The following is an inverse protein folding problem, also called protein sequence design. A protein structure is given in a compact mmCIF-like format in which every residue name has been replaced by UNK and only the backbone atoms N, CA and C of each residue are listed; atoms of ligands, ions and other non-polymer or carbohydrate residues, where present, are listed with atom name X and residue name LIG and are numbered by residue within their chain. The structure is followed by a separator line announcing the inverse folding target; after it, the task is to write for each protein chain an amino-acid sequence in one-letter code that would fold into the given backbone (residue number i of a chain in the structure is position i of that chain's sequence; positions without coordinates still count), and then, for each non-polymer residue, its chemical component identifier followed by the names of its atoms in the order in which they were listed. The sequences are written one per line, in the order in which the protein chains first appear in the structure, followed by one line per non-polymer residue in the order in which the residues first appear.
data_IF_154185068186
#
_entry.id   IF_154185068186
#
_cell.length_a   1.000
_cell.length_b   1.000
_cell.length_c   1.000
_cell.angle_alpha   90.00
_cell.angle_beta   90.00
_cell.angle_gamma   90.00
#
_symmetry.space_group_name_H-M   'P 1'
#
loop_
_entity.id
_entity.type
_entity.pdbx_description
1 polymer ?
#
# COMPACT_ATOMS: atom_id res chain seq x y z
N UNK A 1 -19.87 21.71 2.09
CA UNK A 1 -20.83 20.64 2.66
C UNK A 1 -19.71 19.19 2.12
N UNK A 2 -19.16 18.01 3.21
CA UNK A 2 -18.17 17.14 3.31
C UNK A 2 -19.08 15.96 2.02
N UNK A 3 -18.01 15.67 1.47
CA UNK A 3 -18.46 14.27 0.82
C UNK A 3 -18.65 12.96 1.82
N UNK A 4 -19.65 12.34 1.22
CA UNK A 4 -20.14 11.18 2.65
C UNK A 4 -19.16 10.07 1.24
N UNK A 5 -18.45 10.09 1.50
CA UNK A 5 -17.62 9.15 0.66
C UNK A 5 -16.45 8.47 1.60
N UNK A 6 -16.33 6.71 1.80
CA UNK A 6 -15.69 5.90 2.79
C UNK A 6 -13.75 6.10 1.61
N UNK A 7 -12.68 5.91 2.07
CA UNK A 7 -11.68 5.81 1.26
C UNK A 7 -11.11 4.84 2.21
N UNK A 8 -11.02 3.43 1.55
CA UNK A 8 -10.57 2.17 1.49
C UNK A 8 -8.81 2.34 1.74
N UNK A 9 -8.40 1.29 2.83
CA UNK A 9 -7.30 0.97 2.50
C UNK A 9 -6.92 0.46 1.57
N UNK A 10 -5.19 0.29 0.83
CA UNK A 10 -4.73 -0.47 -0.33
C UNK A 10 -3.33 -1.68 0.38
N UNK A 11 -3.38 -2.89 -0.56
CA UNK A 11 -2.26 -4.03 -0.46
C UNK A 11 -1.70 -3.90 -1.71
N UNK A 12 -0.35 -3.72 -1.58
CA UNK A 12 0.90 -3.81 -2.53
C UNK A 12 0.78 -4.97 -2.72
N UNK A 13 0.28 -5.67 -3.55
CA UNK A 13 0.36 -7.27 -4.06
C UNK A 13 1.49 -7.79 -4.66
N UNK A 14 2.08 -7.03 -5.21
CA UNK A 14 3.81 -7.17 -5.78
C UNK A 14 4.26 -5.92 -6.38
N UNK A 15 5.36 -5.84 -5.78
CA UNK A 15 6.45 -4.66 -6.29
C UNK A 15 7.09 -3.75 -5.35
N UNK A 16 7.07 -4.63 -4.09
CA UNK A 16 7.79 -4.54 -3.17
C UNK A 16 9.22 -3.71 -3.27
N UNK A 17 9.88 -2.62 -3.55
CA UNK A 17 11.44 -2.35 -3.36
C UNK A 17 11.71 -2.33 -5.27
N UNK A 18 10.99 -3.64 -5.62
CA UNK A 18 10.76 -3.50 -7.37
C UNK A 18 10.61 -2.48 -8.51
N UNK A 19 9.82 -1.94 -8.03
CA UNK A 19 9.40 -0.72 -8.71
C UNK A 19 10.31 0.31 -8.57
N UNK A 20 11.38 0.53 -7.95
CA UNK A 20 12.52 1.43 -7.74
C UNK A 20 13.41 1.46 -9.24
N UNK A 21 13.41 -0.23 -9.46
CA UNK A 21 14.31 -0.74 -10.44
C UNK A 21 13.34 -0.90 -11.59
N UNK A 22 12.45 -0.66 -11.55
CA UNK A 22 11.37 -0.80 -13.08
C UNK A 22 10.72 -2.42 -13.00
N UNK A 23 10.76 -2.90 -11.75
CA UNK A 23 9.62 -4.52 -11.77
C UNK A 23 8.38 -3.99 -11.74
N UNK A 24 7.24 -4.64 -12.05
CA UNK A 24 6.30 -4.27 -12.44
C UNK A 24 5.74 -4.17 -10.59
N UNK A 25 4.27 -3.16 -10.85
CA UNK A 25 3.82 -3.27 -9.27
C UNK A 25 2.09 -3.52 -9.51
N UNK A 26 2.07 -4.25 -8.47
CA UNK A 26 0.34 -4.42 -8.44
C UNK A 26 -0.41 -3.98 -7.08
N UNK A 27 -1.18 -2.94 -7.02
CA UNK A 27 -1.85 -2.79 -5.74
C UNK A 27 -3.46 -2.90 -5.92
N UNK A 28 -4.00 -3.15 -4.62
CA UNK A 28 -4.90 -3.20 -5.00
C UNK A 28 -5.87 -2.93 -3.91
N UNK A 29 -7.34 -1.75 -4.11
CA UNK A 29 -8.01 -1.85 -2.61
C UNK A 29 -8.45 -2.74 -1.47
N UNK A 30 -8.09 -2.56 -0.52
CA UNK A 30 -8.43 -3.28 0.48
C UNK A 30 -9.56 -2.56 1.36
N UNK A 31 -10.56 -3.21 1.54
CA UNK A 31 -12.28 -2.67 2.08
C UNK A 31 -12.81 -2.85 3.06
N UNK A 32 -11.45 -4.09 4.10
CA UNK A 32 -11.89 -3.99 5.63
C UNK A 32 -11.24 -2.84 6.49
N UNK A 33 -10.46 -2.13 5.93
CA UNK A 33 -10.00 -0.89 6.62
C UNK A 33 -10.44 0.27 5.48
N UNK A 34 -10.93 1.29 6.21
CA UNK A 34 -11.39 2.35 5.52
C UNK A 34 -11.07 3.76 6.78
N UNK A 35 -11.41 4.92 6.03
CA UNK A 35 -11.25 6.21 6.80
C UNK A 35 -12.27 7.50 6.12
N UNK A 36 -12.63 8.25 6.76
CA UNK A 36 -13.79 9.47 6.47
C UNK A 36 -13.29 10.51 7.10
N UNK A 37 -13.66 11.98 6.27
CA UNK A 37 -13.60 12.60 7.07
C UNK A 37 -14.84 13.58 7.80
N UNK A 38 -15.07 13.88 8.75
CA UNK A 38 -16.12 14.05 9.64
C UNK A 38 -16.08 15.29 10.42
N UNK A 39 -17.10 15.89 10.85
CA UNK A 39 -17.01 16.72 11.61
C UNK A 39 -16.90 16.77 12.99
N UNK A 40 -16.58 17.23 13.88
CA UNK A 40 -17.26 16.79 15.05
C UNK A 40 -18.28 17.38 15.79
N UNK A 41 -19.10 17.03 16.93
CA UNK A 41 -19.72 17.50 17.53
C UNK A 41 -19.66 19.02 18.46
N UNK A 42 -20.41 19.10 19.58
CA UNK A 42 -19.82 20.51 20.30
C UNK A 42 -18.77 20.13 20.96
N UNK A 43 -18.67 18.97 21.22
CA UNK A 43 -17.58 18.42 22.49
C UNK A 43 -16.39 17.52 21.23
N UNK A 44 -14.91 17.61 21.39
CA UNK A 44 -14.37 16.21 20.39
C UNK A 44 -13.99 15.37 21.84
N UNK A 45 -13.46 14.21 21.30
CA UNK A 45 -13.04 13.45 22.10
C UNK A 45 -11.47 13.60 22.27
N UNK A 46 -10.60 13.15 22.55
CA UNK A 46 -9.11 12.83 22.56
C UNK A 46 -8.45 12.42 21.33
N UNK A 47 -9.03 11.56 20.58
CA UNK A 47 -8.56 11.11 19.49
C UNK A 47 -9.04 12.01 18.50
N UNK A 48 -10.35 12.46 18.50
CA UNK A 48 -10.79 13.55 17.01
C UNK A 48 -9.79 15.00 17.30
N UNK A 49 -9.34 15.50 18.59
CA UNK A 49 -8.55 16.55 19.05
C UNK A 49 -7.26 16.06 18.06
N UNK A 50 -6.44 14.87 18.52
CA UNK A 50 -5.03 14.82 18.04
C UNK A 50 -5.60 14.14 16.43
N UNK A 51 -6.21 14.03 15.74
CA UNK A 51 -6.68 13.85 14.55
C UNK A 51 -6.64 15.24 13.75
N UNK A 52 -7.50 16.30 14.26
CA UNK A 52 -7.45 17.45 13.76
C UNK A 52 -6.45 18.12 13.96
N UNK A 53 -5.55 18.49 15.14
CA UNK A 53 -4.29 18.75 15.05
C UNK A 53 -3.32 18.12 14.34
N UNK A 54 -3.36 17.08 13.84
CA UNK A 54 -2.98 16.49 12.58
C UNK A 54 -2.93 16.90 11.30
N UNK A 55 -3.99 16.92 11.01
CA UNK A 55 -5.00 17.93 9.81
C UNK A 55 -4.54 19.07 9.53
N UNK A 56 -4.00 19.80 11.19
CA UNK A 56 -3.39 21.51 10.98
C UNK A 56 -2.41 21.59 10.83
N UNK A 57 -1.58 20.57 11.21
CA UNK A 57 -0.05 19.76 10.59
C UNK A 57 0.17 20.16 9.37
N UNK A 58 -0.66 19.11 8.90
CA UNK A 58 -0.77 18.67 7.71
C UNK A 58 -1.11 20.07 6.62
N UNK A 59 -2.34 20.96 6.35
CA UNK A 59 -2.75 22.00 5.72
C UNK A 59 -1.57 23.33 6.01
N UNK A 60 -0.80 23.01 7.18
CA UNK A 60 0.40 24.10 7.30
C UNK A 60 1.88 23.85 6.14
N UNK A 61 1.90 22.34 5.91
CA UNK A 61 2.59 22.14 4.74
C UNK A 61 1.90 22.52 3.52
N UNK A 62 0.78 21.80 2.94
CA UNK A 62 0.09 22.07 1.91
C UNK A 62 -0.15 23.56 1.64
N UNK A 63 -0.31 24.89 2.57
CA UNK A 63 -0.21 25.83 2.26
C UNK A 63 1.00 26.60 2.59
N UNK A 64 2.22 25.89 2.36
CA UNK A 64 3.70 26.56 1.66
C UNK A 64 3.87 27.15 0.72
N UNK A 65 4.20 28.46 0.66
CA UNK A 65 4.00 29.45 -0.63
C UNK A 65 4.78 28.97 -1.67
N UNK A 66 5.66 28.01 -1.13
CA UNK A 66 6.81 27.14 -2.22
C UNK A 66 6.31 25.83 -2.80
N UNK A 67 5.09 25.57 -2.27
CA UNK A 67 4.93 24.48 -2.21
C UNK A 67 3.27 24.94 -4.27
N UNK A 68 3.65 24.19 -4.89
CA UNK A 68 2.48 23.98 -6.12
C UNK A 68 0.92 23.89 -5.78
N UNK A 69 0.89 22.85 -4.76
CA UNK A 69 -0.44 22.46 -4.65
C UNK A 69 -1.10 23.88 -4.30
N UNK A 70 -0.68 24.99 -3.53
CA UNK A 70 -1.56 26.04 -3.46
C UNK A 70 -2.33 26.47 -4.37
N UNK A 71 -2.50 25.74 -5.37
CA UNK A 71 -2.68 26.42 -6.59
C UNK A 71 -3.92 25.28 -7.06
N UNK A 72 -4.01 23.93 -6.37
CA UNK A 72 -4.59 23.13 -7.01
C UNK A 72 -5.43 22.76 -5.90
N UNK A 73 -5.80 23.37 -4.19
CA UNK A 73 -6.48 22.71 -3.45
C UNK A 73 -7.17 24.15 -2.90
N UNK A 74 -8.37 23.49 -2.42
CA UNK A 74 -9.12 25.19 -1.89
C UNK A 74 -8.58 25.20 -0.31
N UNK A 75 -7.73 25.64 0.22
CA UNK A 75 -6.78 25.93 1.43
C UNK A 75 -7.95 26.76 2.98
N UNK A 76 -7.97 27.90 2.02
CA UNK A 76 -9.24 28.70 2.81
C UNK A 76 -10.22 28.00 3.33
N UNK A 77 -11.13 27.09 2.89
CA UNK A 77 -12.08 26.17 2.72
C UNK A 77 -11.60 25.25 3.88
N UNK A 78 -10.48 24.59 4.13
CA UNK A 78 -10.23 23.19 4.48
C UNK A 78 -9.32 23.98 6.13
N UNK A 79 -8.83 24.86 6.09
CA UNK A 79 -8.41 25.75 7.25
C UNK A 79 -9.95 26.09 7.81
N UNK A 80 -10.92 26.53 7.77
CA UNK A 80 -12.33 27.03 7.98
C UNK A 80 -12.86 25.52 8.35
N UNK A 81 -13.27 24.45 7.74
CA UNK A 81 -13.63 23.21 8.16
C UNK A 81 -12.60 22.97 9.40
N UNK A 82 -11.30 22.84 9.29
CA UNK A 82 -10.13 22.32 10.42
C UNK A 82 -10.46 23.07 11.73
N UNK A 83 -10.74 24.13 11.30
CA UNK A 83 -11.33 25.61 12.83
C UNK A 83 -12.75 25.21 13.69
N UNK A 84 -13.57 24.66 12.25
CA UNK A 84 -15.07 24.10 13.14
C UNK A 84 -14.64 22.32 13.66
N UNK A 85 -13.72 21.78 13.67
CA UNK A 85 -13.35 20.35 13.82
C UNK A 85 -13.56 19.59 12.90
N UNK A 86 -12.62 19.23 11.98
CA UNK A 86 -12.94 18.73 11.34
C UNK A 86 -12.04 17.69 11.49
N UNK A 87 -12.01 16.21 11.22
CA UNK A 87 -11.24 15.28 11.54
C UNK A 87 -11.40 14.11 10.83
N UNK A 88 -10.32 13.00 10.84
CA UNK A 88 -10.52 12.15 9.74
C UNK A 88 -10.60 10.60 10.83
N UNK A 89 -11.96 10.48 10.81
CA UNK A 89 -11.91 8.94 11.27
C UNK A 89 -11.46 7.56 10.45
N UNK A 90 -10.55 6.73 10.91
CA UNK A 90 -10.28 5.82 10.19
C UNK A 90 -9.76 4.98 11.11
N UNK A 91 -9.71 3.48 10.46
CA UNK A 91 -9.29 2.22 11.02
C UNK A 91 -8.51 1.56 10.28
N UNK A 92 -7.92 2.14 9.65
CA UNK A 92 -6.91 1.83 9.16
C UNK A 92 -5.78 2.27 10.02
N UNK A 93 -4.93 1.03 10.23
CA UNK A 93 -3.55 0.95 10.98
C UNK A 93 -2.53 1.45 10.59
N UNK A 94 -2.23 2.84 11.48
CA UNK A 94 -0.49 3.34 11.08
C UNK A 94 0.46 2.48 11.15
N UNK A 95 1.47 2.63 10.00
CA UNK A 95 2.45 1.55 10.12
C UNK A 95 2.56 0.24 9.80
N UNK A 96 1.37 0.15 8.70
CA UNK A 96 1.18 -1.58 8.58
C UNK A 96 1.13 -1.74 7.31
N UNK A 97 1.90 -0.85 6.37
CA UNK A 97 2.10 -1.16 4.77
C UNK A 97 1.01 -0.64 4.11
N UNK A 98 -0.57 -0.81 4.56
CA UNK A 98 -1.80 -0.67 3.62
C UNK A 98 -2.20 0.51 3.73
N UNK A 99 -1.56 1.72 3.70
CA UNK A 99 -1.86 2.83 3.44
C UNK A 99 -3.12 3.69 3.73
N UNK A 100 -2.16 3.46 4.85
CA UNK A 100 -2.87 4.80 5.54
C UNK A 100 -2.71 6.29 5.34
N UNK A 101 -1.45 6.79 4.85
CA UNK A 101 -1.30 7.94 4.79
C UNK A 101 -2.03 7.99 3.87
N UNK A 102 -2.20 7.21 2.83
CA UNK A 102 -2.65 7.00 1.08
C UNK A 102 -4.59 7.54 1.45
N UNK A 103 -4.63 7.14 2.15
CA UNK A 103 -6.35 6.93 2.74
C UNK A 103 -6.43 8.55 2.87
N UNK A 104 -5.76 9.08 3.64
CA UNK A 104 -6.11 10.29 4.25
C UNK A 104 -5.64 11.61 2.95
N UNK A 105 -4.95 11.40 2.61
CA UNK A 105 -4.42 11.95 1.31
C UNK A 105 -5.67 12.19 0.51
N UNK A 106 -5.99 11.18 0.09
CA UNK A 106 -7.36 11.01 -1.00
C UNK A 106 -8.39 11.53 -0.35
N UNK A 107 -8.64 11.34 0.71
CA UNK A 107 -9.85 12.19 1.55
C UNK A 107 -9.77 13.78 1.22
N UNK A 108 -8.65 14.24 1.64
CA UNK A 108 -7.93 15.61 1.45
C UNK A 108 -7.85 16.35 0.30
N UNK A 109 -7.58 15.17 -1.25
CA UNK A 109 -7.98 15.35 -2.55
C UNK A 109 -9.00 15.38 -2.80
N UNK A 110 -9.83 14.47 -2.92
CA UNK A 110 -11.89 14.47 -3.11
C UNK A 110 -12.35 15.58 -2.86
N UNK A 111 -12.39 16.22 -1.25
CA UNK A 111 -13.05 17.19 -0.64
C UNK A 111 -12.08 18.57 -1.39
N UNK A 112 -11.57 19.10 -1.42
CA UNK A 112 -10.68 20.50 -0.97
C UNK A 112 -9.43 20.28 -2.87
N UNK A 113 -9.36 19.49 -3.63
CA UNK A 113 -9.16 19.79 -5.11
C UNK A 113 -10.31 20.65 -5.45
N UNK A 114 -9.85 21.82 -6.37
CA UNK A 114 -10.64 22.89 -6.70
C UNK A 114 -11.32 22.33 -8.22
N UNK A 115 -10.66 21.31 -8.75
CA UNK A 115 -10.66 20.58 -10.00
C UNK A 115 -10.30 18.89 -9.95
N UNK A 116 -11.03 18.19 -8.78
CA UNK A 116 -10.83 17.23 -9.27
C UNK A 116 -10.77 15.86 -10.55
N UNK A 117 -9.94 15.51 -10.55
CA UNK A 117 -10.17 14.30 -11.74
C UNK A 117 -11.51 13.42 -11.02
N UNK A 118 -12.23 12.87 -12.10
CA UNK A 118 -13.27 12.14 -11.82
C UNK A 118 -12.72 10.43 -11.76
N UNK A 119 -12.87 9.93 -10.72
CA UNK A 119 -12.13 7.97 -10.79
C UNK A 119 -13.34 8.03 -11.61
N UNK A 120 -14.31 7.93 -12.37
CA UNK A 120 -15.31 7.17 -13.28
C UNK A 120 -14.43 7.70 -14.60
N UNK A 121 -13.97 8.78 -14.91
CA UNK A 121 -13.63 9.38 -16.26
C UNK A 121 -12.35 8.53 -16.52
N UNK A 122 -11.49 8.26 -15.63
CA UNK A 122 -9.70 8.03 -15.63
C UNK A 122 -9.73 7.20 -16.82
N UNK A 123 -9.46 7.40 -17.95
CA UNK A 123 -9.38 6.78 -19.18
C UNK A 123 -7.74 5.97 -19.60
N UNK A 124 -7.41 7.70 -19.40
CA UNK A 124 -6.05 7.76 -19.92
C UNK A 124 -4.70 7.48 -19.08
N UNK A 125 -3.60 6.77 -19.37
CA UNK A 125 -2.54 7.15 -18.61
C UNK A 125 -1.96 8.27 -18.22
N UNK A 126 -2.11 9.24 -18.89
CA UNK A 126 -1.33 10.61 -19.08
C UNK A 126 -2.28 11.23 -17.59
N UNK A 127 -3.85 11.30 -17.57
CA UNK A 127 -4.35 11.60 -16.57
C UNK A 127 -4.10 10.96 -15.03
N UNK A 128 -3.99 10.07 -14.91
CA UNK A 128 -3.35 9.36 -14.21
C UNK A 128 -1.81 9.45 -13.36
N UNK A 129 -0.73 9.45 -14.39
CA UNK A 129 0.30 9.90 -14.17
C UNK A 129 0.38 11.30 -13.62
N UNK A 130 -0.65 12.25 -14.15
CA UNK A 130 -0.78 13.90 -13.16
C UNK A 130 -1.07 13.92 -12.04
N UNK A 131 -2.14 12.93 -11.84
CA UNK A 131 -2.72 12.97 -10.47
C UNK A 131 -1.80 12.09 -9.47
N UNK A 132 -1.26 10.50 -10.03
CA UNK A 132 0.22 10.38 -9.12
C UNK A 132 0.57 11.50 -8.97
N UNK A 133 1.26 12.37 -10.02
CA UNK A 133 2.58 13.00 -9.07
C UNK A 133 1.75 14.00 -8.48
N UNK A 134 0.77 14.62 -8.33
CA UNK A 134 0.05 15.85 -7.72
C UNK A 134 0.03 14.79 -5.85
N UNK A 135 -0.48 13.53 -5.93
CA UNK A 135 -0.92 13.14 -4.65
C UNK A 135 0.60 12.81 -4.24
N UNK A 136 1.60 12.22 -5.36
CA UNK A 136 3.07 12.23 -4.36
C UNK A 136 3.34 13.13 -3.76
N UNK A 137 3.39 14.61 -4.34
CA UNK A 137 3.65 15.65 -3.62
C UNK A 137 2.95 16.04 -2.41
N UNK A 138 1.61 15.63 -2.00
CA UNK A 138 0.67 15.70 -1.02
C UNK A 138 1.16 14.68 -0.08
N UNK A 139 1.50 13.39 -0.62
CA UNK A 139 1.71 12.67 0.44
C UNK A 139 3.56 12.70 1.03
N UNK A 140 4.18 13.12 0.44
CA UNK A 140 5.53 13.28 0.69
C UNK A 140 5.75 13.59 2.15
N UNK A 141 4.56 14.63 2.70
CA UNK A 141 4.42 15.17 3.48
C UNK A 141 4.80 14.09 4.95
N UNK A 142 3.99 13.21 5.01
CA UNK A 142 4.83 11.52 5.89
C UNK A 142 6.01 10.91 5.37
N UNK A 143 6.54 11.18 4.45
CA UNK A 143 7.15 9.70 3.68
C UNK A 143 8.97 10.48 3.47
N UNK A 144 8.46 12.08 3.39
CA UNK A 144 9.48 13.24 2.77
C UNK A 144 9.73 12.75 1.39
N UNK A 145 9.16 11.71 0.69
CA UNK A 145 9.38 10.85 -0.74
C UNK A 145 8.66 9.78 -1.03
N UNK A 146 7.03 10.23 -1.93
CA UNK A 146 6.48 9.27 -1.86
C UNK A 146 6.35 8.90 -3.33
N UNK A 147 5.76 8.10 -3.73
CA UNK A 147 5.62 7.77 -5.31
C UNK A 147 4.20 7.95 -5.44
N UNK A 148 3.56 8.15 -5.07
CA UNK A 148 1.82 9.01 -4.89
C UNK A 148 0.92 7.97 -5.26
N UNK A 149 1.83 6.34 -5.44
CA UNK A 149 0.52 5.35 -5.67
C UNK A 149 -0.30 5.01 -4.90
N UNK A 150 -0.04 5.05 -3.62
CA UNK A 150 -1.35 4.60 -2.31
C UNK A 150 -2.16 5.62 -2.30
N UNK A 151 -1.82 7.00 -2.28
CA UNK A 151 -3.00 7.70 -2.88
C UNK A 151 -3.85 7.57 -3.68
N UNK A 152 -3.14 7.09 -4.91
CA UNK A 152 -4.33 6.91 -6.38
C UNK A 152 -4.93 5.74 -5.99
N UNK A 153 -4.51 4.59 -5.41
CA UNK A 153 -5.26 3.51 -5.11
C UNK A 153 -6.42 3.76 -4.48
N UNK A 154 -6.09 4.87 -3.05
CA UNK A 154 -7.11 5.14 -2.23
C UNK A 154 -7.87 5.81 -2.75
N UNK A 155 -7.84 6.75 -3.69
CA UNK A 155 -8.65 7.48 -4.40
C UNK A 155 -9.23 7.05 -5.88
N UNK A 156 -9.09 6.17 -6.31
CA UNK A 156 -9.78 5.45 -7.42
C UNK A 156 -10.53 4.42 -7.06
N UNK A 157 -9.92 3.67 -6.32
CA UNK A 157 -10.81 2.35 -5.27
C UNK A 157 -10.67 1.08 -6.06
N UNK A 158 -9.47 1.37 -7.36
CA UNK A 158 -9.07 0.28 -8.51
C UNK A 158 -8.22 -0.42 -8.16
N UNK A 159 -8.07 -1.85 -8.74
CA UNK A 159 -6.97 -2.10 -8.93
C UNK A 159 -5.34 -1.55 -10.08
N UNK A 160 -4.92 -1.31 -9.62
CA UNK A 160 -3.69 -0.47 -10.34
C UNK A 160 -2.52 -1.34 -10.87
N UNK A 161 -2.57 -1.79 -12.05
CA UNK A 161 -0.70 -1.99 -12.22
C UNK A 161 0.03 -1.05 -13.19
N UNK A 162 1.20 -1.25 -12.60
CA UNK A 162 2.33 -0.61 -12.60
C UNK A 162 3.24 -1.18 -13.89
N UNK A 163 3.49 -0.95 -15.08
CA UNK A 163 5.06 -1.42 -15.56
C UNK A 163 5.89 -0.72 -15.80
N UNK A 164 5.97 -0.06 -15.07
CA UNK A 164 7.55 0.88 -14.93
C UNK A 164 6.92 2.26 -14.72
N UNK A 165 7.88 3.32 -14.93
CA UNK A 165 8.03 4.60 -14.47
C UNK A 165 6.87 5.53 -15.07
N UNK A 166 6.71 4.87 -16.39
CA UNK A 166 5.51 6.04 -17.27
C UNK A 166 4.26 5.20 -17.60
N UNK A 167 4.18 4.06 -17.08
CA UNK A 167 3.11 3.16 -17.72
C UNK A 167 2.20 2.68 -16.43
N UNK A 168 0.56 2.98 -16.55
CA UNK A 168 -0.12 2.70 -15.35
C UNK A 168 -1.12 2.65 -15.62
N UNK A 169 -2.37 1.79 -15.02
CA UNK A 169 -3.45 1.58 -15.94
C UNK A 169 -4.33 0.64 -14.75
N UNK A 170 -6.01 1.09 -14.64
CA UNK A 170 -6.32 -0.42 -14.16
C UNK A 170 -6.89 -1.42 -14.50
N UNK A 171 -6.73 -2.22 -13.84
CA UNK A 171 -6.48 -3.85 -14.40
C UNK A 171 -7.85 -4.80 -13.55
N UNK A 172 -8.05 -5.55 -14.10
CA UNK A 172 -9.07 -6.54 -13.68
C UNK A 172 -8.23 -7.53 -12.80
N UNK A 173 -8.58 -7.93 -12.03
CA UNK A 173 -8.36 -9.20 -10.90
C UNK A 173 -9.04 -10.40 -11.02
N UNK A 174 -8.60 -11.53 -10.89
CA UNK A 174 -9.20 -12.79 -10.98
C UNK A 174 -10.66 -12.36 -9.79
N UNK A 175 -11.70 -13.04 -10.41
CA UNK A 175 -12.38 -13.06 -9.65
C UNK A 175 -12.69 -13.95 -8.08
N UNK A 176 -13.11 -13.95 -7.04
CA UNK A 176 -13.10 -14.04 -5.74
C UNK A 176 -13.41 -15.58 -5.57
N UNK A 177 -12.87 -16.54 -5.15
CA UNK A 177 -13.53 -17.94 -5.07
C UNK A 177 -13.71 -18.50 -3.70
N UNK A 178 -14.55 -18.23 -3.37
CA UNK A 178 -14.61 -17.98 -1.48
C UNK A 178 -14.86 -19.58 -1.51
N UNK A 179 -14.90 -20.97 -2.15
CA UNK A 179 -14.88 -22.23 -2.22
C UNK A 179 -13.53 -22.68 -2.72
N UNK A 180 -12.81 -21.96 -3.28
CA UNK A 180 -11.44 -22.17 -3.69
C UNK A 180 -10.86 -22.60 -2.45
N UNK A 181 -9.48 -23.34 -2.50
CA UNK A 181 -8.48 -23.55 -1.23
C UNK A 181 -7.31 -22.70 -0.89
N UNK A 182 -6.82 -21.93 -2.15
CA UNK A 182 -6.10 -21.33 -2.56
C UNK A 182 -6.66 -20.21 -1.54
N UNK A 183 -5.26 -19.18 -0.90
CA UNK A 183 -5.46 -17.85 -0.87
C UNK A 183 -3.93 -17.20 -0.21
N UNK A 184 -4.84 -15.65 -0.52
CA UNK A 184 -3.87 -14.35 -0.13
C UNK A 184 -4.35 -14.12 1.38
N UNK A 185 -3.67 -14.10 2.25
CA UNK A 185 -3.50 -13.38 3.63
C UNK A 185 -2.50 -12.67 4.35
N UNK A 186 -3.25 -11.67 5.27
CA UNK A 186 -2.01 -11.00 6.13
C UNK A 186 -1.74 -11.32 7.36
N UNK A 187 -0.70 -11.25 8.27
CA UNK A 187 -0.49 -12.03 9.60
C UNK A 187 0.21 -9.99 9.90
N UNK A 188 -0.45 -10.58 10.87
CA UNK A 188 0.26 -9.01 12.14
C UNK A 188 1.34 -9.24 12.35
N UNK A 189 2.59 -8.41 12.01
CA UNK A 189 3.52 -8.58 13.08
C UNK A 189 3.88 -8.06 14.43
N UNK A 190 2.35 -7.58 14.78
CA UNK A 190 2.56 -7.46 16.38
C UNK A 190 2.99 -5.46 16.60
N UNK A 191 3.38 -4.92 15.87
CA UNK A 191 4.19 -3.31 15.79
C UNK A 191 4.11 -3.05 14.42
N UNK A 192 3.97 -1.91 14.30
CA UNK A 192 4.40 -0.46 13.02
C UNK A 192 5.35 -0.79 12.69
N UNK A 193 5.59 -0.75 11.14
CA UNK A 193 6.81 -0.59 10.56
C UNK A 193 7.16 0.82 10.42
N UNK A 194 8.77 1.07 10.10
CA UNK A 194 8.84 2.78 9.66
C UNK A 194 9.65 2.87 8.23
N UNK A 195 8.86 2.69 7.46
CA UNK A 195 8.84 2.64 6.29
C UNK A 195 9.81 3.32 5.84
N UNK A 196 10.40 4.94 6.33
CA UNK A 196 11.42 5.57 5.87
C UNK A 196 12.72 5.10 6.14
N UNK A 197 13.29 4.22 7.30
CA UNK A 197 14.27 3.34 7.75
C UNK A 197 14.75 2.47 6.42
N UNK A 198 13.32 1.85 6.45
CA UNK A 198 13.37 0.86 5.39
C UNK A 198 13.78 0.57 3.91
N UNK A 199 13.40 1.74 3.81
CA UNK A 199 13.63 2.23 2.10
C UNK A 199 14.90 2.82 2.04
N UNK A 200 15.13 4.03 2.91
CA UNK A 200 16.66 4.39 2.65
C UNK A 200 17.81 3.08 2.90
N UNK A 201 17.41 2.35 3.92
CA UNK A 201 18.48 0.98 3.71
C UNK A 201 18.32 0.40 2.54
N UNK A 202 17.55 0.24 2.13
CA UNK A 202 17.11 -0.28 0.50
C UNK A 202 18.18 0.39 -0.73
N UNK A 203 17.84 1.86 -0.98
CA UNK A 203 18.51 2.55 -1.46
C UNK A 203 20.08 2.58 -1.10
N UNK A 204 20.57 2.33 0.09
CA UNK A 204 21.94 2.32 0.45
C UNK A 204 22.98 0.87 -0.06
N UNK A 205 21.62 -0.33 -0.03
CA UNK A 205 21.99 -1.62 -0.56
C UNK A 205 22.50 -1.13 -1.73
N UNK A 206 21.30 -0.72 -2.66
CA UNK A 206 21.53 -0.61 -4.20
C UNK A 206 23.00 -0.42 -4.79
N UNK A 207 23.60 0.26 -3.85
CA UNK A 207 24.74 1.22 -4.54
C UNK A 207 26.02 -0.07 -4.53
N UNK A 208 25.42 -1.45 -4.56
CA UNK A 208 26.80 -2.40 -3.86
C UNK A 208 25.90 -3.29 -5.48
N UNK A 209 26.51 -3.17 -6.37
CA UNK A 209 26.70 -3.08 -7.95
C UNK A 209 26.13 -4.80 -7.77
N UNK A 210 26.48 -5.44 -6.84
CA UNK A 210 25.87 -7.52 -6.95
C UNK A 210 24.15 -7.50 -6.24
N UNK A 211 23.91 -6.68 -5.28
CA UNK A 211 22.83 -6.44 -4.68
C UNK A 211 22.17 -5.59 -6.12
N UNK A 212 22.37 -4.82 -6.64
CA UNK A 212 22.28 -3.55 -7.26
C UNK A 212 21.22 -5.21 -9.11
N UNK A 213 22.46 -5.53 -8.79
CA UNK A 213 22.38 -6.34 -9.82
C UNK A 213 21.06 -7.75 -10.11
N UNK A 214 21.00 -8.27 -8.72
CA UNK A 214 20.38 -9.34 -8.28
C UNK A 214 18.59 -8.70 -8.18
N UNK A 215 18.68 -7.23 -7.70
CA UNK A 215 17.15 -6.69 -7.64
C UNK A 215 16.90 -6.63 -9.67
N UNK A 216 17.73 -6.13 -9.88
CA UNK A 216 17.52 -5.78 -11.77
C UNK A 216 17.08 -6.96 -12.58
N UNK A 217 17.68 -8.48 -12.07
CA UNK A 217 17.50 -9.25 -12.78
C UNK A 217 16.31 -10.48 -12.08
N UNK A 218 16.76 -10.86 -10.94
CA UNK A 218 16.37 -11.95 -10.54
C UNK A 218 14.77 -11.98 -9.47
N UNK A 219 14.86 -10.48 -8.87
CA UNK A 219 13.86 -9.52 -8.17
C UNK A 219 12.47 -9.20 -9.28
N UNK A 220 12.98 -8.75 -9.91
CA UNK A 220 12.34 -8.58 -11.46
C UNK A 220 11.87 -9.45 -11.83
N UNK A 221 12.55 -10.40 -11.84
CA UNK A 221 11.90 -11.65 -12.74
C UNK A 221 10.50 -12.19 -12.37
N UNK A 222 10.86 -12.68 -11.18
CA UNK A 222 10.12 -13.37 -10.12
C UNK A 222 9.21 -12.34 -9.91
N UNK A 223 9.09 -11.54 -9.41
CA UNK A 223 8.46 -10.28 -9.37
C UNK A 223 7.47 -10.13 -10.44
N UNK A 224 7.78 -10.10 -11.55
CA UNK A 224 6.69 -9.94 -12.86
C UNK A 224 6.25 -10.94 -13.50
N UNK A 225 6.71 -12.05 -13.17
CA UNK A 225 6.05 -13.29 -13.50
C UNK A 225 5.13 -13.67 -12.31
N UNK A 226 5.42 -13.21 -11.40
CA UNK A 226 3.97 -13.37 -10.03
C UNK A 226 3.13 -12.66 -10.67
N UNK A 227 3.28 -11.32 -11.09
CA UNK A 227 2.12 -10.07 -11.32
C UNK A 227 1.52 -10.69 -12.74
N UNK A 228 2.05 -11.30 -13.78
CA UNK A 228 1.46 -12.03 -15.15
C UNK A 228 0.72 -13.15 -14.52
N UNK A 229 1.09 -13.94 -14.29
CA UNK A 229 0.45 -15.37 -13.33
C UNK A 229 -0.85 -14.61 -12.88
N UNK A 230 -0.30 -14.20 -11.85
CA UNK A 230 -1.77 -14.00 -10.87
C UNK A 230 -3.02 -12.92 -11.97
N UNK A 231 -2.61 -12.40 -12.45
CA UNK A 231 -3.55 -11.49 -13.30
C UNK A 231 -4.35 -12.72 -14.29
N UNK A 232 -3.44 -13.61 -14.72
CA UNK A 232 -4.36 -14.50 -15.59
C UNK A 232 -5.13 -15.69 -15.00
N UNK A 233 -5.16 -15.41 -13.29
CA UNK A 233 -5.62 -16.46 -12.58
C UNK A 233 -4.77 -18.03 -12.66
N UNK A 234 -3.58 -18.24 -12.89
CA UNK A 234 -2.79 -19.13 -13.39
C UNK A 234 -1.85 -19.83 -12.26
N UNK A 235 -2.62 -20.62 -11.53
CA UNK A 235 -2.03 -20.54 -9.84
C UNK A 235 -0.47 -21.67 -10.49
N UNK A 236 -0.19 -22.36 -11.10
CA UNK A 236 0.99 -23.26 -11.23
C UNK A 236 2.38 -22.05 -11.24
N UNK A 237 2.39 -21.55 -12.63
CA UNK A 237 3.27 -20.34 -12.71
C UNK A 237 3.86 -19.26 -11.21
N UNK A 238 2.61 -18.92 -10.85
CA UNK A 238 2.45 -18.22 -9.60
C UNK A 238 3.29 -18.41 -8.57
N UNK A 239 2.51 -19.95 -8.10
CA UNK A 239 3.46 -20.58 -6.62
C UNK A 239 4.78 -20.73 -6.97
N UNK A 240 5.20 -21.14 -8.31
CA UNK A 240 6.36 -21.35 -8.58
C UNK A 240 7.62 -20.07 -8.53
N UNK A 241 7.28 -19.07 -9.26
CA UNK A 241 7.43 -18.20 -9.06
C UNK A 241 7.49 -17.23 -7.33
N UNK A 242 6.32 -17.36 -6.90
CA UNK A 242 6.38 -16.84 -5.55
C UNK A 242 7.47 -17.64 -4.40
N UNK A 243 7.90 -18.71 -4.70
CA UNK A 243 8.67 -19.70 -3.90
C UNK A 243 10.14 -18.88 -4.14
N UNK A 244 10.40 -18.88 -5.37
CA UNK A 244 11.79 -17.78 -5.56
C UNK A 244 11.75 -16.23 -5.21
N UNK A 245 10.70 -15.68 -5.60
CA UNK A 245 10.31 -14.15 -4.46
C UNK A 245 10.39 -14.62 -2.86
N UNK A 246 9.80 -15.57 -2.32
CA UNK A 246 9.99 -15.20 -1.09
C UNK A 246 11.19 -15.85 -0.63
N UNK A 247 12.38 -17.30 -1.25
CA UNK A 247 13.52 -17.18 -0.86
C UNK A 247 14.16 -16.07 -0.94
N UNK A 248 14.50 -15.36 -1.85
CA UNK A 248 15.12 -14.49 -2.54
C UNK A 248 14.80 -13.08 -1.10
N UNK A 249 13.74 -12.95 -0.85
CA UNK A 249 13.91 -12.01 0.45
C UNK A 249 13.91 -12.38 1.23
N UNK A 250 14.02 -13.69 2.07
CA UNK A 250 14.57 -14.29 3.16
C UNK A 250 15.69 -13.94 3.22
N UNK A 251 16.67 -14.05 2.17
CA UNK A 251 17.83 -14.00 1.71
C UNK A 251 18.86 -12.91 1.79
N UNK A 252 18.39 -12.02 1.13
CA UNK A 252 18.57 -10.91 0.80
C UNK A 252 18.31 -9.50 1.59
N UNK A 253 17.09 -9.32 1.83
CA UNK A 253 16.24 -8.57 2.51
C UNK A 253 15.90 -8.72 4.36
N UNK A 254 16.38 -9.57 4.53
CA UNK A 254 16.41 -9.87 6.22
C UNK A 254 16.39 -8.93 7.02
N UNK A 255 17.13 -7.39 6.64
CA UNK A 255 16.58 -6.28 7.85
C UNK A 255 15.25 -5.54 7.06
N UNK A 256 14.35 -6.16 6.56
CA UNK A 256 13.33 -5.88 6.02
C UNK A 256 12.37 -6.47 6.90
N UNK A 257 12.37 -7.81 7.21
CA UNK A 257 11.51 -9.20 8.04
C UNK A 257 11.47 -8.63 9.37
N UNK A 258 10.72 -8.88 9.79
CA UNK A 258 10.55 -8.62 11.11
C UNK A 258 11.07 -10.15 12.04
N UNK A 259 12.00 -10.13 13.15
CA UNK A 259 12.70 -11.41 13.27
C UNK A 259 11.85 -12.75 13.67
N UNK A 260 10.70 -12.11 14.51
CA UNK A 260 9.60 -13.25 14.91
C UNK A 260 8.64 -14.30 13.34
N UNK A 261 8.77 -13.66 12.12
CA UNK A 261 8.86 -13.89 11.11
C UNK A 261 10.17 -15.09 10.19
N UNK A 262 11.06 -14.84 10.35
CA UNK A 262 12.01 -15.55 9.96
C UNK A 262 11.76 -16.69 9.72
N UNK A 263 11.62 -18.03 11.05
CA UNK A 263 11.04 -18.86 11.10
C UNK A 263 10.26 -19.49 10.60
N UNK A 264 8.87 -18.88 10.52
CA UNK A 264 8.02 -18.88 9.75
C UNK A 264 7.70 -19.26 8.52
N UNK A 265 9.17 -17.93 7.68
CA UNK A 265 8.84 -17.95 6.36
C UNK A 265 10.03 -18.83 5.75
N UNK A 266 10.73 -19.69 6.63
CA UNK A 266 11.72 -20.83 6.34
C UNK A 266 10.94 -21.60 5.95
N UNK A 267 10.22 -22.02 7.50
CA UNK A 267 9.38 -22.91 7.31
C UNK A 267 7.77 -22.96 5.87
N UNK A 268 7.52 -22.12 5.49
CA UNK A 268 6.97 -21.85 4.14
C UNK A 268 7.69 -22.60 3.29
N UNK A 269 8.51 -21.78 3.11
CA UNK A 269 9.99 -22.63 1.84
C UNK A 269 9.75 -23.79 1.93
N UNK A 270 10.29 -24.09 2.84
CA UNK A 270 10.33 -25.92 3.25
C UNK A 270 9.74 -27.13 3.29
N UNK A 271 8.55 -26.55 3.84
CA UNK A 271 7.29 -27.47 3.20
C UNK A 271 6.12 -27.17 2.03
N UNK A 272 6.84 -26.12 1.52
CA UNK A 272 5.49 -25.73 0.38
C UNK A 272 3.89 -25.31 0.65
N UNK A 273 4.05 -25.03 2.11
CA UNK A 273 2.76 -24.97 2.46
C UNK A 273 2.07 -23.62 2.37
N UNK A 274 2.92 -22.73 2.15
CA UNK A 274 2.80 -21.05 1.80
C UNK A 274 4.09 -20.08 1.46
N UNK A 275 4.03 -19.10 1.29
CA UNK A 275 5.21 -18.51 0.66
C UNK A 275 4.68 -16.74 1.42
N UNK A 276 5.43 -16.44 2.26
CA UNK A 276 5.41 -14.91 2.66
C UNK A 276 6.37 -13.77 2.06
N UNK A 277 6.13 -12.80 2.18
CA UNK A 277 6.25 -11.60 1.91
C UNK A 277 6.08 -10.14 2.51
N UNK A 278 7.32 -9.03 2.16
CA UNK A 278 6.86 -8.40 2.50
C UNK A 278 5.25 -7.54 2.24
N UNK A 279 4.66 -6.86 3.51
CA UNK A 279 3.75 -5.93 3.07
C UNK A 279 4.09 -4.28 2.57
N UNK A 280 4.54 -3.64 2.25
CA UNK A 280 4.91 -2.00 1.56
C UNK A 280 6.42 -2.48 2.31
N UNK A 281 7.04 -1.58 2.65
CA UNK A 281 8.33 -1.36 3.14
C UNK A 281 9.08 -2.54 4.24
N UNK A 282 7.62 -3.28 4.60
CA UNK A 282 9.01 -3.98 5.69
C UNK A 282 9.13 -3.44 7.38
N UNK A 283 9.70 -4.29 7.75
CA UNK A 283 10.50 -3.55 9.35
C UNK A 283 9.32 -3.55 10.46
N UNK A 284 7.95 -4.22 9.86
CA UNK A 284 7.24 -4.35 11.03
C UNK A 284 5.54 -4.13 9.99
N UNK A 285 4.42 -4.25 10.80
CA UNK A 285 2.75 -4.04 10.01
C UNK A 285 2.71 -5.39 9.58
N UNK A 286 2.04 -5.67 8.63
CA UNK A 286 1.86 -7.23 7.80
C UNK A 286 3.08 -7.35 7.12
N UNK A 287 2.52 -9.03 7.37
CA UNK A 287 3.18 -9.43 6.17
C UNK A 287 2.53 -10.27 5.47
N UNK A 288 3.16 -10.54 4.01
CA UNK A 288 2.08 -10.86 3.14
C UNK A 288 2.02 -12.42 2.82
N UNK A 289 0.98 -13.30 2.63
CA UNK A 289 1.04 -14.56 2.51
C UNK A 289 0.85 -15.17 1.39
N UNK A 290 0.70 -16.43 0.52
CA UNK A 290 0.24 -16.73 -0.16
C UNK A 290 0.32 -18.59 -0.13
N UNK A 291 -1.00 -19.31 -0.32
CA UNK A 291 -1.49 -20.39 -0.01
C UNK A 291 -1.87 -21.18 -1.25
N UNK A 292 -1.48 -22.13 -1.69
CA UNK A 292 -2.36 -23.21 -2.60
C UNK A 292 -3.74 -24.06 -1.25
N UNK A 293 -3.26 -23.83 -0.09
CA UNK A 293 -4.63 -24.51 0.46
C UNK A 293 -4.04 -23.80 2.25
N UNK A 294 -5.58 -23.29 2.32
CA UNK A 294 -5.36 -22.26 3.70
C UNK A 294 -6.15 -22.95 4.98
N UNK A 295 -6.43 -24.33 4.69
CA UNK A 295 -6.46 -24.84 6.03
C UNK A 295 -5.00 -25.45 6.22
N UNK A 296 -4.37 -25.85 5.52
CA UNK A 296 -2.82 -26.54 5.34
C UNK A 296 -1.67 -25.36 6.20
N UNK A 297 -1.94 -24.44 5.61
CA UNK A 297 -1.55 -23.11 6.44
C UNK A 297 -1.63 -22.67 7.39
N UNK A 298 -3.15 -22.51 8.10
CA UNK A 298 -3.58 -22.35 9.88
C UNK A 298 -3.02 -23.59 10.04
N UNK A 299 -2.83 -24.69 9.91
CA UNK A 299 -2.53 -25.36 10.68
C UNK A 299 -0.75 -25.12 11.10
N UNK A 300 0.00 -25.05 10.15
CA UNK A 300 1.18 -25.09 10.34
C UNK A 300 1.58 -23.15 10.84
N UNK A 301 0.57 -22.39 10.93
CA UNK A 301 0.64 -20.80 11.42
C UNK A 301 0.20 -20.78 12.92
N UNK A 302 -0.58 -22.16 12.95
CA UNK A 302 -0.87 -22.13 14.49
C UNK A 302 -0.83 -21.05 15.43
N UNK A 303 -1.27 -20.12 16.06
CA UNK A 303 -1.35 -19.10 16.83
C UNK A 303 -0.91 -18.03 16.38
N UNK A 304 -1.07 -17.64 14.76
CA UNK A 304 -1.12 -16.82 13.97
C UNK A 304 -2.48 -16.63 13.53
N UNK A 305 -3.03 -14.94 13.48
CA UNK A 305 -4.47 -14.77 12.94
C UNK A 305 -4.15 -14.41 11.37
N UNK A 306 -4.83 -15.34 10.28
CA UNK A 306 -4.81 -15.35 9.49
C UNK A 306 -5.88 -14.32 8.88
N UNK A 307 -5.66 -12.98 8.32
CA UNK A 307 -6.99 -12.46 7.65
C UNK A 307 -6.35 -12.35 6.11
N UNK A 308 -7.48 -13.35 5.43
CA UNK A 308 -8.05 -13.60 4.27
C UNK A 308 -8.48 -12.12 3.38
N UNK A 309 -7.58 -11.72 2.08
CA UNK A 309 -7.51 -11.22 1.39
C UNK A 309 -8.29 -11.33 -0.03
N UNK A 310 -8.20 -12.41 0.05
CA UNK A 310 -8.34 -12.50 -1.36
C UNK A 310 -7.99 -14.40 -1.22
N UNK A 311 -9.30 -15.49 -2.43
CA UNK A 311 -9.23 -16.19 -2.16
C UNK A 311 -9.71 -17.08 -3.48
N UNK A 312 -9.14 -18.20 -3.75
CA UNK A 312 -8.83 -18.77 -5.47
C UNK A 312 -8.68 -20.50 -5.59
#
# INVERSE_FOLDING_TARGET
MLKDTLYYSKILLFGEYGIIENAMGLSIPYHFYKGKLLMAGAEMTDEQKESNQSLRNYWQYLADENNLLTRFLNLDRMSGDIACGLYFDSSIPQGFGVGSSGALVAAIYDTYALNPINPDSVSENDDLLQLKQLLSTMESYFHGKSSGLDPLICYLNLPILVKGKTELGAVAIPDENTLGKGAIFLMDSGSPGKTQGMVSLFLQKLKDDGFRNLVRTQLKKYNDECVKAFLKGDTGPLFDNLKQLSTLFLENFRPMIPDRFETLWRKGIETNAYYLKLCGSGGGGFVLGFTEDLEKAQILLKGHKLQVIHQF
#
